data_IF_210492968402
#
_entry.id   IF_210492968402
#
_cell.length_a   1.000
_cell.length_b   1.000
_cell.length_c   1.000
_cell.angle_alpha   90.00
_cell.angle_beta   90.00
_cell.angle_gamma   90.00
#
_symmetry.space_group_name_H-M   'P 1'
#
loop_
_entity.id
_entity.type
_entity.pdbx_description
1 polymer ?
#
# COMPACT_ATOMS: atom_id res chain seq x y z
N UNK A 1 10.95 7.79 13.06
CA UNK A 1 10.27 6.80 12.26
C UNK A 1 10.79 4.94 12.76
N UNK A 2 10.19 4.29 12.61
CA UNK A 2 10.27 2.85 12.83
C UNK A 2 10.19 2.41 11.73
N UNK A 3 10.92 1.63 11.15
CA UNK A 3 11.33 0.89 9.71
C UNK A 3 10.31 -0.40 9.57
N UNK A 4 9.79 -0.74 8.41
CA UNK A 4 8.68 -1.49 7.91
C UNK A 4 10.10 -3.43 8.63
N UNK A 5 8.97 -4.32 8.71
CA UNK A 5 10.01 -5.44 9.92
C UNK A 5 10.13 -6.28 8.35
N UNK A 6 10.71 -6.77 8.44
CA UNK A 6 11.37 -7.35 6.64
C UNK A 6 10.75 -8.73 6.71
N UNK A 7 10.07 -9.32 7.82
CA UNK A 7 8.99 -10.26 7.58
C UNK A 7 7.86 -10.63 8.40
N UNK A 8 6.54 -10.16 7.27
CA UNK A 8 5.57 -10.29 8.75
C UNK A 8 4.58 -11.87 8.46
N UNK A 9 4.95 -12.91 9.45
CA UNK A 9 4.27 -13.80 9.80
C UNK A 9 2.68 -13.92 8.73
N UNK A 10 2.21 -15.24 8.41
CA UNK A 10 0.30 -15.13 8.57
C UNK A 10 0.06 -15.12 10.28
N UNK A 11 -1.13 -14.57 10.30
CA UNK A 11 -1.95 -14.45 11.71
C UNK A 11 -0.56 -13.30 12.88
N UNK A 12 0.09 -12.41 12.47
CA UNK A 12 0.67 -11.39 13.01
C UNK A 12 0.76 -10.13 12.24
N UNK A 13 0.42 -9.25 13.19
CA UNK A 13 0.44 -7.87 12.71
C UNK A 13 1.72 -7.07 13.10
N UNK A 14 2.32 -6.29 12.19
CA UNK A 14 3.14 -5.53 12.46
C UNK A 14 2.83 -4.12 11.88
N UNK A 15 3.83 -3.33 12.28
CA UNK A 15 3.50 -1.72 12.31
C UNK A 15 4.95 -1.17 12.08
N UNK A 16 4.71 0.15 11.14
CA UNK A 16 5.76 0.55 10.65
C UNK A 16 5.20 2.35 10.66
N UNK A 17 6.08 3.27 10.57
CA UNK A 17 5.61 4.76 10.66
C UNK A 17 7.01 5.56 9.55
N UNK A 18 6.49 6.19 8.78
CA UNK A 18 7.04 7.25 7.35
C UNK A 18 6.47 8.31 7.63
N UNK A 19 7.40 9.42 8.08
CA UNK A 19 7.26 10.74 7.94
C UNK A 19 7.95 11.42 7.10
N UNK A 20 7.95 12.45 6.99
CA UNK A 20 8.04 13.52 6.25
C UNK A 20 9.26 14.32 6.38
N UNK A 21 10.52 14.94 5.50
CA UNK A 21 11.37 15.67 6.40
C UNK A 21 11.15 16.86 7.18
N UNK A 22 11.95 17.29 7.94
CA UNK A 22 11.60 18.33 8.89
C UNK A 22 11.85 19.85 7.89
N UNK A 23 11.31 20.65 8.14
CA UNK A 23 11.35 22.10 7.52
C UNK A 23 11.00 22.08 6.57
N UNK A 24 10.11 21.69 5.39
CA UNK A 24 9.63 21.47 3.89
C UNK A 24 8.01 21.35 3.78
N UNK A 25 7.49 22.10 3.24
CA UNK A 25 6.26 22.19 3.06
C UNK A 25 5.90 20.74 1.73
N UNK A 26 6.74 19.46 2.47
CA UNK A 26 6.19 18.50 1.47
C UNK A 26 5.51 17.49 2.39
N UNK A 27 5.00 16.68 1.48
CA UNK A 27 4.02 15.46 2.41
C UNK A 27 4.71 13.92 2.70
N UNK A 28 3.97 13.39 3.11
CA UNK A 28 4.57 11.66 3.20
C UNK A 28 3.85 10.84 2.30
N UNK A 29 4.75 10.75 0.91
CA UNK A 29 3.84 10.05 0.07
C UNK A 29 5.48 9.06 -0.33
N UNK A 30 4.24 7.53 -0.71
CA UNK A 30 5.49 6.62 -1.35
C UNK A 30 4.80 5.66 -1.48
N UNK A 31 5.82 4.31 -2.11
CA UNK A 31 4.83 2.77 -2.41
C UNK A 31 5.96 2.22 -0.85
N UNK A 32 5.13 1.43 -0.02
CA UNK A 32 5.64 0.31 0.59
C UNK A 32 5.52 -0.95 0.17
N UNK A 33 6.52 -2.16 -0.49
CA UNK A 33 5.85 -3.24 -0.44
C UNK A 33 6.41 -4.26 -0.04
N UNK A 34 5.76 -5.75 0.14
CA UNK A 34 5.83 -6.84 0.80
C UNK A 34 5.77 -7.89 -0.02
N UNK A 35 7.33 -9.18 -0.57
CA UNK A 35 6.99 -10.29 -1.00
C UNK A 35 6.10 -11.13 -0.55
N UNK A 36 4.96 -11.36 -1.15
CA UNK A 36 4.46 -12.74 -0.73
C UNK A 36 4.86 -13.82 -0.98
N UNK A 37 5.45 -14.80 -0.07
CA UNK A 37 5.74 -15.89 0.19
C UNK A 37 4.66 -17.30 0.14
N UNK A 38 4.67 -18.15 -0.68
CA UNK A 38 3.55 -18.84 -0.67
C UNK A 38 4.25 -20.68 -0.14
N UNK A 39 4.14 -20.53 1.39
CA UNK A 39 4.41 -21.62 2.13
C UNK A 39 4.41 -22.60 1.65
N UNK A 40 3.26 -23.68 0.96
CA UNK A 40 3.14 -24.93 0.30
C UNK A 40 4.68 -25.16 -1.43
N UNK A 41 4.03 -24.38 -2.18
CA UNK A 41 5.37 -23.97 -3.08
C UNK A 41 6.76 -23.15 -2.84
N UNK A 42 6.89 -22.78 -2.15
CA UNK A 42 8.03 -22.05 -1.43
C UNK A 42 8.32 -21.52 -2.02
N UNK A 43 7.69 -20.61 -2.66
CA UNK A 43 7.97 -18.85 -3.76
C UNK A 43 7.21 -18.24 -3.38
N UNK A 44 8.16 -17.01 -3.77
CA UNK A 44 7.87 -15.76 -3.91
C UNK A 44 7.34 -15.15 -5.18
N UNK A 45 5.94 -15.68 -6.11
CA UNK A 45 5.45 -14.82 -7.08
C UNK A 45 4.97 -14.03 -6.97
N UNK A 46 4.57 -13.47 -5.98
CA UNK A 46 3.33 -12.29 -6.08
C UNK A 46 3.89 -11.22 -5.12
N UNK A 47 4.04 -9.74 -5.12
CA UNK A 47 4.26 -8.35 -4.60
C UNK A 47 2.84 -7.92 -4.50
N UNK A 48 3.03 -7.42 -2.69
CA UNK A 48 2.24 -7.01 -2.62
C UNK A 48 2.58 -5.04 -2.36
N UNK A 49 1.76 -4.21 -3.26
CA UNK A 49 2.39 -3.23 -2.99
C UNK A 49 1.00 -1.76 -2.56
N UNK A 50 1.89 -1.06 -1.77
CA UNK A 50 0.83 -0.29 -0.77
C UNK A 50 1.33 1.31 -1.35
N UNK A 51 0.10 1.78 -2.33
CA UNK A 51 0.56 3.39 -2.44
C UNK A 51 0.01 4.57 -0.78
N UNK A 52 0.69 4.95 -0.65
CA UNK A 52 0.21 5.89 0.25
C UNK A 52 0.83 7.37 -0.18
N UNK A 53 -0.17 8.52 0.09
CA UNK A 53 0.17 10.04 -0.28
C UNK A 53 -0.78 10.80 0.75
N UNK A 54 0.44 11.53 1.84
CA UNK A 54 -0.57 12.48 2.63
C UNK A 54 -0.03 14.03 2.66
N UNK A 55 -0.86 14.79 1.60
CA UNK A 55 0.03 15.97 1.16
C UNK A 55 -0.06 16.77 2.50
N UNK A 56 0.81 18.16 2.35
CA UNK A 56 1.12 19.12 3.36
C UNK A 56 0.04 20.29 3.05
N UNK A 57 -0.36 20.48 1.76
CA UNK A 57 -1.65 21.11 1.88
C UNK A 57 -3.34 20.80 1.16
N UNK A 58 -3.33 20.75 2.80
CA UNK A 58 -5.69 19.99 2.04
C UNK A 58 -6.63 21.02 1.97
N UNK A 59 -6.17 22.02 1.52
CA UNK A 59 -7.07 22.70 0.58
C UNK A 59 -7.07 22.67 -1.03
N UNK A 60 -6.18 21.87 -1.62
CA UNK A 60 -6.03 20.92 -2.50
C UNK A 60 -6.22 20.24 -2.35
N UNK A 61 -5.07 19.61 -1.74
CA UNK A 61 -4.99 17.96 -2.31
C UNK A 61 -5.50 17.43 -0.93
N UNK A 62 -6.25 15.19 -1.45
CA UNK A 62 -6.48 14.83 -0.45
C UNK A 62 -5.48 13.75 -0.16
N UNK A 63 -5.58 13.55 1.05
CA UNK A 63 -5.33 11.63 1.35
C UNK A 63 -5.42 10.61 0.22
N UNK A 64 -4.58 10.13 -0.42
CA UNK A 64 -4.83 8.80 -1.30
C UNK A 64 -4.08 7.68 -0.89
N UNK A 65 -5.29 6.78 -0.83
CA UNK A 65 -4.31 4.99 -0.66
C UNK A 65 -4.46 4.42 -2.06
N UNK A 66 -3.48 3.33 -2.44
CA UNK A 66 -3.84 2.44 -3.32
C UNK A 66 -3.21 1.01 -2.61
N UNK A 67 -3.92 -0.34 -3.10
CA UNK A 67 -3.47 -1.48 -2.82
C UNK A 67 -3.46 -1.94 -4.28
N UNK A 68 -2.20 -3.37 -4.53
CA UNK A 68 -2.44 -4.11 -5.76
C UNK A 68 -1.79 -5.08 -5.07
N UNK A 69 -1.33 -6.11 -6.36
CA UNK A 69 -0.69 -7.42 -6.33
C UNK A 69 -0.06 -7.24 -7.92
N UNK A 70 1.32 -7.61 -7.66
CA UNK A 70 2.17 -7.44 -8.80
C UNK A 70 2.73 -8.63 -8.79
N UNK A 71 3.57 -8.59 -9.97
CA UNK A 71 5.04 -9.73 -10.34
C UNK A 71 6.15 -9.70 -9.13
N UNK A 72 6.70 -10.64 -8.45
CA UNK A 72 7.94 -10.30 -7.51
C UNK A 72 9.16 -9.67 -8.27
N UNK A 73 9.39 -9.85 -10.04
CA UNK A 73 10.23 -8.90 -10.17
C UNK A 73 9.87 -7.51 -10.35
N UNK A 74 8.53 -6.93 -10.22
CA UNK A 74 8.11 -5.55 -10.36
C UNK A 74 8.57 -4.91 -8.91
N UNK A 75 9.70 -3.82 -9.48
CA UNK A 75 10.74 -3.17 -8.47
C UNK A 75 9.54 -2.08 -8.05
N UNK A 76 10.30 -1.98 -6.27
CA UNK A 76 10.15 -0.83 -5.38
C UNK A 76 10.20 0.22 -6.13
N UNK A 77 9.90 1.29 -7.17
CA UNK A 77 10.67 2.01 -7.74
C UNK A 77 9.94 3.23 -8.36
N UNK A 78 10.21 4.86 -9.09
CA UNK A 78 9.64 5.34 -9.35
C UNK A 78 8.63 5.29 -10.88
N UNK A 79 8.64 4.04 -11.15
CA UNK A 79 7.95 3.53 -12.38
C UNK A 79 6.55 2.86 -11.71
N UNK A 80 6.63 1.96 -10.70
CA UNK A 80 5.50 1.68 -9.64
C UNK A 80 5.06 2.77 -9.35
N UNK A 81 5.49 3.19 -8.36
CA UNK A 81 4.80 4.86 -8.13
C UNK A 81 4.27 5.30 -8.90
N UNK A 82 4.50 5.90 -10.18
CA UNK A 82 4.41 6.50 -11.48
C UNK A 82 2.47 5.82 -12.05
N UNK A 83 2.81 4.22 -12.03
CA UNK A 83 1.73 3.39 -12.57
C UNK A 83 0.48 3.78 -11.29
N UNK A 84 0.91 3.24 -10.23
CA UNK A 84 -0.25 3.36 -8.81
C UNK A 84 -0.39 4.57 -8.75
N UNK A 85 0.09 5.81 -9.12
CA UNK A 85 -0.43 6.95 -8.30
C UNK A 85 -1.04 7.98 -9.71
N UNK A 86 -0.62 8.30 -11.04
CA UNK A 86 -1.19 8.50 -11.88
C UNK A 86 -1.47 7.56 -13.07
N UNK A 87 -1.36 6.33 -12.94
CA UNK A 87 -2.21 5.53 -14.02
C UNK A 87 -3.42 5.20 -14.16
N UNK A 88 -4.17 4.67 -15.21
CA UNK A 88 -5.73 4.75 -15.67
C UNK A 88 -5.76 2.98 -15.32
N UNK A 89 -5.09 2.47 -15.64
CA UNK A 89 -5.27 0.92 -15.82
C UNK A 89 -4.88 0.28 -14.25
N UNK A 90 -6.02 0.00 -13.92
CA UNK A 90 -6.21 -0.46 -12.34
C UNK A 90 -6.61 -1.92 -12.27
N UNK A 91 -6.27 -2.63 -13.44
CA UNK A 91 -6.17 -4.41 -13.09
C UNK A 91 -5.12 -4.67 -12.01
N UNK A 92 -4.66 -4.32 -12.46
CA UNK A 92 -3.12 -4.71 -10.97
C UNK A 92 -3.57 -4.24 -9.59
N UNK A 93 -4.19 -2.91 -9.61
CA UNK A 93 -4.86 -2.27 -8.32
C UNK A 93 -5.84 -1.57 -7.88
N UNK A 94 -6.11 -1.12 -6.85
CA UNK A 94 -7.14 -0.22 -6.04
C UNK A 94 -6.80 0.99 -5.88
N UNK A 95 -7.20 2.48 -5.97
CA UNK A 95 -6.89 3.49 -5.90
C UNK A 95 -8.04 3.92 -5.32
N UNK A 96 -8.08 4.88 -4.27
CA UNK A 96 -9.06 5.92 -4.05
C UNK A 96 -8.30 7.24 -3.39
N UNK A 97 -9.13 8.52 -3.26
CA UNK A 97 -9.00 9.66 -2.15
C UNK A 97 -9.08 8.55 -0.91
N UNK A 98 -8.87 9.12 0.23
CA UNK A 98 -9.22 8.78 1.65
C UNK A 98 -10.44 9.70 2.30
N UNK A 99 -11.51 8.72 2.14
CA UNK A 99 -12.84 9.68 2.18
C UNK A 99 -13.56 9.01 3.85
N UNK A 100 -12.32 7.99 4.37
CA UNK A 100 -12.66 6.79 5.73
C UNK A 100 -13.40 5.82 5.06
N UNK A 101 -13.69 5.42 4.27
CA UNK A 101 -14.05 3.92 3.21
C UNK A 101 -13.20 3.26 3.24
N UNK A 102 -13.05 1.97 3.25
CA UNK A 102 -11.91 1.04 2.73
C UNK A 102 -12.18 1.21 0.92
N UNK A 103 -10.79 0.38 1.16
CA UNK A 103 -10.82 0.08 -0.54
C UNK A 103 -10.23 -1.83 -0.25
N UNK A 104 -10.76 -2.24 -1.39
CA UNK A 104 -10.20 -3.59 -1.70
C UNK A 104 -9.85 -3.83 -2.68
N UNK A 105 -9.10 -4.56 -2.98
CA UNK A 105 -8.40 -4.98 -4.14
C UNK A 105 -8.14 -7.13 -3.90
N UNK A 106 -8.97 -7.54 -4.83
CA UNK A 106 -9.21 -8.74 -5.47
C UNK A 106 -8.17 -9.24 -6.63
N UNK A 107 -7.59 -10.22 -6.03
CA UNK A 107 -6.57 -11.10 -6.47
C UNK A 107 -7.38 -12.23 -6.85
N UNK A 108 -6.51 -13.33 -7.67
CA UNK A 108 -7.07 -14.39 -7.68
C UNK A 108 -7.36 -15.32 -6.37
N UNK A 109 -6.08 -15.64 -5.47
CA UNK A 109 -6.05 -16.13 -4.31
C UNK A 109 -6.15 -15.71 -3.16
N UNK A 110 -5.48 -14.19 -3.12
CA UNK A 110 -5.75 -13.36 -1.85
C UNK A 110 -6.45 -11.95 -2.30
N UNK A 111 -7.25 -11.57 -1.39
CA UNK A 111 -7.48 -10.07 -1.22
C UNK A 111 -7.40 -9.72 -0.02
N UNK A 112 -7.06 -7.85 -0.55
CA UNK A 112 -6.52 -7.21 0.57
C UNK A 112 -7.87 -6.20 0.52
N UNK A 113 -7.70 -5.93 2.16
CA UNK A 113 -8.51 -5.17 2.35
C UNK A 113 -7.67 -3.43 2.58
N UNK A 114 -8.04 -2.77 2.51
CA UNK A 114 -7.05 -1.45 3.39
C UNK A 114 -7.85 -0.19 3.42
N UNK A 115 -7.61 0.72 4.72
CA UNK A 115 -8.18 2.22 4.71
C UNK A 115 -7.39 2.93 5.83
N UNK A 116 -7.49 4.13 5.27
CA UNK A 116 -6.97 5.02 5.45
C UNK A 116 -7.47 6.27 6.00
N UNK A 117 -7.11 6.98 7.23
CA UNK A 117 -7.66 7.76 7.96
C UNK A 117 -7.14 9.54 6.68
N UNK A 118 -8.47 10.71 7.08
CA UNK A 118 -8.55 11.25 5.98
C UNK A 118 -7.07 12.53 6.86
N UNK A 119 -7.09 12.40 8.01
CA UNK A 119 -5.96 13.59 9.13
C UNK A 119 -4.27 13.32 8.16
N UNK A 120 -3.62 14.31 8.40
CA UNK A 120 -2.20 14.84 8.34
C UNK A 120 -1.38 13.73 9.11
N UNK A 121 -1.90 13.04 10.22
CA UNK A 121 -1.03 12.27 10.93
C UNK A 121 -1.60 11.22 10.11
N UNK A 122 -1.97 10.61 9.04
CA UNK A 122 -2.54 9.78 8.56
C UNK A 122 -2.56 8.26 9.29
N UNK A 123 -3.13 7.27 9.49
CA UNK A 123 -3.36 5.82 9.94
C UNK A 123 -3.41 4.95 8.98
N UNK A 124 -2.89 3.78 8.37
CA UNK A 124 -3.06 3.07 7.45
C UNK A 124 -3.11 1.79 7.86
N UNK A 125 -4.60 1.26 7.45
CA UNK A 125 -4.70 -0.11 8.18
C UNK A 125 -5.09 -1.10 6.79
N UNK A 126 -4.51 -2.11 6.80
CA UNK A 126 -4.19 -3.23 6.42
C UNK A 126 -5.03 -4.91 6.46
N UNK A 127 -5.65 -5.63 5.49
CA UNK A 127 -5.50 -7.24 5.53
C UNK A 127 -5.22 -7.74 4.55
N UNK A 128 -4.40 -8.95 4.72
CA UNK A 128 -5.14 -9.62 3.99
C UNK A 128 -5.28 -10.92 4.16
N UNK A 129 -6.14 -11.93 3.12
CA UNK A 129 -7.30 -12.86 3.10
C UNK A 129 -6.65 -13.90 1.97
N UNK A 130 -6.93 -15.00 2.46
CA UNK A 130 -6.88 -16.22 1.44
C UNK A 130 -7.98 -16.39 1.10
N UNK A 131 -8.69 -16.12 -0.81
CA UNK A 131 -9.71 -16.08 -0.73
C UNK A 131 -10.01 -17.61 -1.33
N UNK A 132 -11.15 -18.32 -0.49
CA UNK A 132 -11.51 -19.62 -0.77
C UNK A 132 -12.35 -19.32 -1.95
N UNK A 133 -12.55 -20.12 -2.93
CA UNK A 133 -12.92 -20.18 -3.99
C UNK A 133 -14.62 -20.57 -4.02
#
# INVERSE_FOLDING_TARGET
CHPPQPTIRPTKTEVCSFTKDDNTATGAVGILTYDLFHMQNRMCTKRMAVLFSVPFDYNIYKNVIGIGLFESSRGCDKALYKHMYEGKDFSQFTRADAGGSGIIHNGKKIQFRATMSTVGKAIIKIEAYDRMD
#
